data_IF_113884309721
#
_entry.id   IF_113884309721
#
_cell.length_a   1.000
_cell.length_b   1.000
_cell.length_c   1.000
_cell.angle_alpha   90.00
_cell.angle_beta   90.00
_cell.angle_gamma   90.00
#
_symmetry.space_group_name_H-M   'P 1'
#
loop_
_entity.id
_entity.type
_entity.pdbx_description
1 polymer ?
#
# COMPACT_ATOMS: atom_id res chain seq x y z
N UNK A 1 -17.62 -6.22 1.33
CA UNK A 1 -17.13 -6.45 2.42
C UNK A 1 -16.57 -4.88 2.32
N UNK A 2 -17.59 -3.62 3.19
CA UNK A 2 -17.43 -2.62 3.78
C UNK A 2 -16.13 -2.47 4.15
N UNK A 3 -15.53 -1.34 3.05
CA UNK A 3 -13.76 -0.56 3.87
C UNK A 3 -14.07 -1.15 5.25
N UNK A 4 -13.33 -1.68 5.97
CA UNK A 4 -13.04 -1.66 7.68
C UNK A 4 -12.32 -0.37 7.85
N UNK A 5 -11.88 0.52 7.42
CA UNK A 5 -10.82 1.53 7.42
C UNK A 5 -11.16 2.60 7.57
N UNK A 6 -12.42 3.26 7.16
CA UNK A 6 -12.52 4.56 7.03
C UNK A 6 -13.03 5.04 8.42
N UNK A 7 -13.61 4.47 9.12
CA UNK A 7 -13.55 5.29 11.20
C UNK A 7 -12.61 4.77 11.84
N UNK A 8 -11.52 3.67 11.09
CA UNK A 8 -10.52 3.43 11.93
C UNK A 8 -9.30 4.52 11.92
N UNK A 9 -9.27 5.07 13.55
CA UNK A 9 -7.94 6.15 13.19
C UNK A 9 -6.47 5.23 12.68
N UNK A 10 -6.02 5.92 11.83
CA UNK A 10 -4.67 5.22 11.32
C UNK A 10 -3.56 5.89 11.67
N UNK A 11 -2.37 4.86 12.39
CA UNK A 11 -1.09 5.36 12.60
C UNK A 11 -0.76 6.28 11.97
N UNK A 12 -0.32 8.02 12.61
CA UNK A 12 -0.09 8.76 11.05
C UNK A 12 1.49 9.02 11.69
N UNK A 13 1.89 8.74 10.68
CA UNK A 13 3.43 9.40 10.75
C UNK A 13 3.88 10.77 10.49
N UNK A 14 4.25 11.19 11.86
CA UNK A 14 4.60 12.41 11.83
C UNK A 14 6.18 12.15 12.46
N UNK A 15 7.16 13.79 12.26
CA UNK A 15 8.32 13.93 12.68
C UNK A 15 8.68 13.51 14.13
N UNK A 16 8.27 13.35 14.31
CA UNK A 16 7.41 12.92 16.30
C UNK A 16 7.75 11.71 16.68
N UNK A 17 6.83 10.97 15.69
CA UNK A 17 6.71 9.37 15.82
C UNK A 17 7.99 8.84 15.37
N UNK A 18 8.06 7.23 15.80
CA UNK A 18 9.23 5.91 15.92
C UNK A 18 8.62 5.45 14.61
N UNK A 19 9.28 5.50 14.15
CA UNK A 19 9.06 5.29 12.29
C UNK A 19 9.06 3.68 12.58
N UNK A 20 10.15 2.67 13.16
CA UNK A 20 9.89 1.13 13.68
C UNK A 20 8.55 0.72 14.51
N UNK A 21 7.93 1.77 15.21
CA UNK A 21 6.47 1.30 15.82
C UNK A 21 5.55 1.55 14.87
N UNK A 22 5.48 2.91 13.80
CA UNK A 22 4.98 2.80 12.77
C UNK A 22 4.82 2.15 11.67
N UNK A 23 6.18 1.49 11.83
CA UNK A 23 5.94 0.35 10.37
C UNK A 23 5.21 -1.24 11.20
N UNK A 24 5.42 -1.68 12.27
CA UNK A 24 4.96 -2.33 12.73
C UNK A 24 3.12 -2.39 12.72
N UNK A 25 3.01 -1.50 13.24
CA UNK A 25 1.36 -1.33 13.18
C UNK A 25 0.57 -1.16 11.98
N UNK A 26 1.76 -0.93 10.63
CA UNK A 26 1.11 -0.46 9.41
C UNK A 26 1.37 -1.77 8.93
N UNK A 27 2.44 -3.26 9.21
CA UNK A 27 2.85 -4.25 8.70
C UNK A 27 1.16 -5.31 9.29
N UNK A 28 0.88 -5.30 10.50
CA UNK A 28 -0.50 -5.50 11.16
C UNK A 28 -1.56 -4.99 10.29
N UNK A 29 -2.10 -3.97 10.45
CA UNK A 29 -2.93 -3.51 9.31
C UNK A 29 -3.33 -4.14 8.02
N UNK A 30 -2.37 -4.02 7.39
CA UNK A 30 -2.17 -4.22 6.01
C UNK A 30 -1.97 -6.00 5.70
N UNK A 31 -1.70 -6.29 6.94
CA UNK A 31 -1.38 -7.92 6.76
C UNK A 31 -3.43 -8.67 7.14
N UNK A 32 -3.49 -7.79 7.72
CA UNK A 32 -5.15 -8.16 7.81
C UNK A 32 -5.96 -8.21 7.52
N UNK A 33 -5.26 -7.24 6.17
CA UNK A 33 -6.37 -7.09 5.22
C UNK A 33 -5.20 -7.65 3.70
N UNK A 34 -5.00 -8.64 3.66
CA UNK A 34 -4.32 -9.43 2.99
C UNK A 34 -3.28 -8.39 2.11
N UNK A 35 -3.02 -7.76 2.23
CA UNK A 35 -2.31 -6.38 1.67
C UNK A 35 -0.78 -6.25 1.81
N UNK A 36 -0.18 -6.75 2.68
CA UNK A 36 0.85 -6.50 3.46
C UNK A 36 2.03 -6.52 1.99
N UNK A 37 1.64 -8.14 1.18
CA UNK A 37 2.54 -9.12 0.31
C UNK A 37 2.76 -8.03 -1.12
N UNK A 38 2.14 -7.12 -1.37
CA UNK A 38 2.35 -5.98 -2.18
C UNK A 38 2.82 -4.72 -1.57
N UNK A 39 3.32 -4.80 -0.73
CA UNK A 39 3.86 -3.34 -0.05
C UNK A 39 5.41 -4.14 0.11
N UNK A 40 5.78 -5.63 0.20
CA UNK A 40 7.04 -5.91 0.83
C UNK A 40 7.65 -6.29 -0.33
N UNK A 41 6.69 -7.30 -1.39
CA UNK A 41 7.41 -7.96 -2.77
C UNK A 41 6.85 -7.17 -3.67
N UNK A 42 6.02 -6.19 -3.60
CA UNK A 42 5.67 -5.61 -5.16
C UNK A 42 4.73 -6.28 -5.73
N UNK A 43 5.03 -6.43 -6.95
CA UNK A 43 4.09 -7.04 -8.32
C UNK A 43 4.45 -6.04 -9.38
N UNK A 44 4.80 -7.14 -10.63
CA UNK A 44 5.19 -6.66 -12.21
C UNK A 44 3.84 -6.23 -12.74
N UNK A 45 3.98 -5.51 -13.16
CA UNK A 45 2.61 -4.34 -14.18
C UNK A 45 3.29 -4.67 -15.51
N UNK A 46 2.69 -5.91 -16.13
CA UNK A 46 3.10 -6.10 -17.42
C UNK A 46 2.77 -4.96 -18.47
N UNK A 47 3.52 -4.75 -19.31
CA UNK A 47 3.52 -3.60 -20.32
C UNK A 47 2.62 -4.01 -21.26
N UNK A 48 1.91 -5.58 -21.76
CA UNK A 48 0.74 -5.47 -22.51
C UNK A 48 0.15 -7.06 -21.26
N UNK A 49 -1.30 -7.23 -21.84
CA UNK A 49 -2.06 -8.62 -21.53
C UNK A 49 -2.21 -8.98 -22.39
N UNK A 50 -1.79 -9.13 -23.71
CA UNK A 50 -2.16 -9.92 -24.43
C UNK A 50 -1.60 -11.46 -24.39
N UNK A 51 -2.63 -12.15 -24.89
CA UNK A 51 -2.23 -13.43 -24.99
C UNK A 51 -2.68 -14.12 -23.30
N UNK A 52 -3.01 -13.37 -22.63
CA UNK A 52 -3.70 -13.30 -21.07
C UNK A 52 -4.48 -14.34 -21.36
N UNK A 53 -4.74 -15.62 -20.19
CA UNK A 53 -6.04 -16.32 -20.09
C UNK A 53 -6.83 -15.43 -18.84
N UNK A 54 -8.26 -15.73 -18.77
CA UNK A 54 -9.10 -15.08 -18.22
C UNK A 54 -8.38 -15.45 -16.49
N UNK A 55 -7.92 -16.21 -16.46
CA UNK A 55 -7.43 -16.91 -15.34
C UNK A 55 -5.79 -15.65 -14.96
N UNK A 56 -5.29 -15.46 -15.48
CA UNK A 56 -3.98 -14.69 -15.49
C UNK A 56 -4.65 -12.97 -15.25
N UNK A 57 -5.70 -12.73 -15.80
CA UNK A 57 -6.19 -11.73 -16.19
C UNK A 57 -7.14 -11.23 -14.63
N UNK A 58 -7.66 -12.42 -14.45
CA UNK A 58 -8.56 -12.00 -13.14
C UNK A 58 -7.36 -11.77 -11.59
N UNK A 59 -6.43 -12.88 -11.84
CA UNK A 59 -5.45 -12.84 -10.84
C UNK A 59 -4.58 -11.22 -10.78
N UNK A 60 -4.13 -10.52 -12.08
CA UNK A 60 -3.58 -9.89 -11.80
C UNK A 60 -4.53 -8.30 -11.67
N UNK A 61 -5.84 -8.36 -11.62
CA UNK A 61 -6.98 -7.58 -11.64
C UNK A 61 -6.80 -7.57 -9.62
N UNK A 62 -6.38 -8.66 -9.09
CA UNK A 62 -7.01 -8.78 -7.85
C UNK A 62 -6.13 -8.57 -7.33
N UNK A 63 -4.40 -8.56 -7.46
CA UNK A 63 -3.03 -7.69 -7.31
C UNK A 63 -3.19 -6.11 -7.26
N UNK A 64 -3.37 -5.62 -8.58
CA UNK A 64 -3.81 -4.46 -8.42
C UNK A 64 -4.64 -3.85 -7.21
N UNK A 65 -5.31 -4.24 -7.55
CA UNK A 65 -6.97 -4.03 -6.41
C UNK A 65 -5.97 -3.84 -4.91
N UNK A 66 -5.11 -4.94 -4.27
CA UNK A 66 -4.19 -4.86 -2.93
C UNK A 66 -3.61 -3.76 -3.12
N UNK A 67 -2.51 -3.81 -4.51
CA UNK A 67 -1.63 -2.53 -3.97
C UNK A 67 -2.35 -1.11 -4.30
N UNK A 68 -3.55 -0.83 -4.81
CA UNK A 68 -4.23 0.23 -4.39
C UNK A 68 -4.87 0.79 -3.12
N UNK A 69 -5.57 -0.52 -2.55
CA UNK A 69 -5.77 -0.41 -1.29
C UNK A 69 -4.41 -0.45 -0.17
N UNK A 70 -3.66 -1.15 -0.42
CA UNK A 70 -2.03 -0.49 0.40
C UNK A 70 -2.01 0.88 0.05
N UNK A 71 -1.56 1.25 -1.24
CA UNK A 71 -1.10 2.87 -1.16
C UNK A 71 -2.22 3.48 -0.77
N UNK A 72 -3.28 3.50 -0.45
CA UNK A 72 -4.33 4.46 -0.33
C UNK A 72 -4.04 4.33 1.49
N UNK A 73 -3.86 3.09 2.15
CA UNK A 73 -3.88 3.41 3.44
C UNK A 73 -2.21 4.27 3.66
N UNK A 74 -1.16 4.02 3.02
CA UNK A 74 -0.52 4.45 3.08
C UNK A 74 -0.39 6.31 2.97
N UNK A 75 -1.02 6.55 2.68
CA UNK A 75 -1.34 7.86 1.96
C UNK A 75 -2.19 8.92 3.34
N UNK A 76 -2.95 7.65 3.87
CA UNK A 76 -3.77 7.99 5.21
C UNK A 76 -2.86 7.99 6.24
N UNK A 77 -1.98 6.99 6.29
CA UNK A 77 -1.36 6.70 7.65
C UNK A 77 0.18 7.66 7.67
N UNK A 78 0.54 9.32 7.13
CA UNK A 78 1.19 9.85 6.83
C UNK A 78 0.70 11.05 6.83
N UNK A 79 1.92 12.28 7.35
CA UNK A 79 1.44 13.73 7.69
C UNK A 79 1.83 14.15 6.73
N UNK A 80 1.39 15.23 5.97
CA UNK A 80 1.54 16.09 4.27
C UNK A 80 2.59 16.37 4.12
N UNK A 81 3.45 16.36 4.90
CA UNK A 81 5.42 16.47 3.85
C UNK A 81 5.50 15.63 3.63
N UNK A 82 5.34 14.01 4.62
CA UNK A 82 5.47 12.49 3.80
C UNK A 82 4.65 12.33 2.55
N UNK A 83 3.25 12.86 2.54
CA UNK A 83 2.43 12.57 1.58
C UNK A 83 3.07 13.35 0.14
N UNK A 84 3.54 13.94 0.31
CA UNK A 84 4.31 15.09 -0.99
C UNK A 84 5.21 14.09 -1.34
N UNK A 85 6.04 13.10 -0.85
CA UNK A 85 6.96 11.91 -1.10
C UNK A 85 6.23 11.04 -1.75
N UNK A 86 6.24 10.87 -1.43
CA UNK A 86 4.91 9.62 -1.57
C UNK A 86 3.86 9.45 -2.81
N UNK A 87 3.66 10.87 -2.90
CA UNK A 87 2.16 11.15 -4.15
C UNK A 87 2.65 10.38 -5.56
N UNK A 88 4.08 10.49 -5.99
CA UNK A 88 4.16 9.86 -7.38
C UNK A 88 4.52 8.69 -7.20
N UNK A 89 4.22 7.98 -6.53
CA UNK A 89 4.78 6.45 -6.44
C UNK A 89 3.37 5.93 -6.73
N UNK A 90 4.03 4.85 -8.13
CA UNK A 90 3.07 3.99 -8.46
C UNK A 90 2.52 2.77 -8.25
N UNK A 91 3.35 2.43 -7.22
CA UNK A 91 2.80 1.43 -6.63
C UNK A 91 3.30 1.65 -4.91
N UNK A 92 2.45 0.57 -3.83
CA UNK A 92 2.76 0.56 -2.46
C UNK A 92 3.98 0.13 -2.46
N UNK A 93 4.32 -0.23 -3.07
CA UNK A 93 6.28 -0.82 -2.50
C UNK A 93 6.87 0.08 -2.47
N UNK A 94 6.96 0.96 -4.04
CA UNK A 94 7.44 2.28 -3.94
C UNK A 94 7.17 3.60 -2.90
N UNK A 95 5.89 3.68 -2.48
CA UNK A 95 5.58 4.42 -1.44
C UNK A 95 5.77 4.24 -0.08
N UNK A 96 6.14 2.66 0.09
CA UNK A 96 6.83 2.50 1.51
C UNK A 96 8.37 2.55 1.33
N UNK A 97 9.06 2.56 0.47
CA UNK A 97 10.45 2.70 0.20
C UNK A 97 10.59 4.40 0.13
N UNK A 98 9.96 4.99 -0.15
CA UNK A 98 9.81 6.65 -0.38
C UNK A 98 9.70 7.09 0.91
N UNK A 99 9.12 6.49 2.02
CA UNK A 99 8.41 6.94 3.16
C UNK A 99 9.63 6.96 4.90
N UNK A 100 10.62 5.95 4.05
CA UNK A 100 11.32 6.06 5.07
C UNK A 100 12.35 7.17 4.99
N UNK A 101 12.34 7.55 6.44
CA UNK A 101 13.17 8.74 6.54
C UNK A 101 14.74 8.77 6.76
#
# INVERSE_FOLDING_TARGET
>A
MASLTNDIPLPKLTKDVNYDNWKVQMKALLGSQDNWDVVENGHEEPVTTEGYSNAQLTALKVVREKDKAALYLLYRAVDESSFEKIANAKSSKEASLASNP
#
